data_IF_447219378790
#
_entry.id   IF_447219378790
#
_cell.length_a   1.000
_cell.length_b   1.000
_cell.length_c   1.000
_cell.angle_alpha   90.00
_cell.angle_beta   90.00
_cell.angle_gamma   90.00
#
_symmetry.space_group_name_H-M   'P 1'
#
loop_
_entity.id
_entity.type
_entity.pdbx_description
1 polymer ?
#
# COMPACT_ATOMS: atom_id res chain seq x y z
N UNK A 1 0.13 -19.49 -11.44
CA UNK A 1 0.60 -20.69 -10.58
C UNK A 1 0.49 -19.84 -9.21
N UNK A 2 -0.75 -20.07 -8.41
CA UNK A 2 -1.33 -19.44 -7.45
C UNK A 2 0.24 -19.47 -5.82
N UNK A 3 0.46 -18.08 -5.33
CA UNK A 3 1.53 -17.55 -4.46
C UNK A 3 0.46 -17.12 -3.39
N UNK A 4 0.14 -17.66 -2.00
CA UNK A 4 0.03 -17.22 -0.66
C UNK A 4 0.01 -15.76 -0.71
N UNK A 5 1.74 -15.67 -0.73
CA UNK A 5 2.54 -14.79 0.24
C UNK A 5 2.22 -13.35 -1.04
N UNK A 6 1.69 -13.72 -2.42
CA UNK A 6 2.09 -12.94 -3.34
C UNK A 6 0.43 -12.86 -3.91
N UNK A 7 -0.84 -12.77 -3.28
CA UNK A 7 -1.77 -12.80 -3.17
C UNK A 7 -2.38 -11.39 -4.67
N UNK A 8 -2.93 -11.48 -5.22
CA UNK A 8 -3.63 -10.12 -5.63
C UNK A 8 -4.33 -9.11 -4.66
N UNK A 9 -3.87 -7.98 -4.54
CA UNK A 9 -4.13 -7.15 -3.50
C UNK A 9 -5.26 -5.86 -3.93
N UNK A 10 -4.50 -5.61 -5.39
CA UNK A 10 -5.52 -4.39 -5.70
C UNK A 10 -7.35 -5.15 -5.44
N UNK A 11 -7.74 -5.92 -4.99
CA UNK A 11 -9.11 -6.39 -4.91
C UNK A 11 -9.47 -6.54 -3.12
N UNK A 12 -8.11 -6.03 -2.29
CA UNK A 12 -8.47 -6.03 -0.73
C UNK A 12 -8.35 -4.87 -0.61
N UNK A 13 -9.71 -4.60 -0.06
CA UNK A 13 -10.35 -2.95 0.38
C UNK A 13 -9.40 -2.65 1.66
N UNK A 14 -9.10 -0.97 1.75
CA UNK A 14 -7.70 -0.54 2.15
C UNK A 14 -8.19 -0.99 3.74
N UNK A 15 -9.54 -0.99 4.16
CA UNK A 15 -9.03 -1.33 5.53
C UNK A 15 -8.70 -2.23 6.04
N UNK A 16 -8.82 -3.72 5.02
CA UNK A 16 -8.23 -4.67 5.23
C UNK A 16 -6.75 -4.58 5.37
N UNK A 17 -6.18 -3.87 3.96
CA UNK A 17 -4.57 -3.78 3.88
C UNK A 17 -4.37 -3.25 4.95
N UNK A 18 -4.27 -2.49 5.90
CA UNK A 18 -3.72 -1.41 7.23
C UNK A 18 -3.99 -2.64 8.15
N UNK A 19 -5.12 -3.42 8.02
CA UNK A 19 -5.45 -4.43 9.43
C UNK A 19 -3.77 -5.35 8.64
N UNK A 20 -4.07 -6.04 7.90
CA UNK A 20 -2.94 -6.76 7.22
C UNK A 20 -1.45 -6.45 7.86
N UNK A 21 -1.68 -4.98 7.73
CA UNK A 21 0.18 -4.61 7.51
C UNK A 21 0.27 -4.83 9.68
N UNK A 22 -0.72 -3.93 9.89
CA UNK A 22 -0.38 -3.53 11.16
C UNK A 22 0.17 -5.52 11.78
N UNK A 23 -0.84 -6.40 11.81
CA UNK A 23 -0.72 -8.03 12.14
C UNK A 23 0.35 -8.08 11.99
N UNK A 24 0.83 -7.97 10.51
CA UNK A 24 2.56 -8.73 10.27
C UNK A 24 3.45 -7.57 11.00
N UNK A 25 2.89 -6.40 11.05
CA UNK A 25 4.27 -5.48 11.69
C UNK A 25 4.57 -6.29 13.25
N UNK A 26 3.80 -6.96 13.74
CA UNK A 26 3.44 -7.03 15.13
C UNK A 26 4.52 -8.75 14.50
N UNK A 27 3.62 -9.35 13.89
CA UNK A 27 4.77 -10.61 13.18
C UNK A 27 6.37 -10.80 13.53
N UNK A 28 6.26 -9.44 12.15
CA UNK A 28 7.35 -9.01 12.32
C UNK A 28 8.47 -9.44 13.34
N UNK A 29 8.01 -8.26 14.30
CA UNK A 29 8.91 -7.96 15.57
C UNK A 29 9.00 -9.07 16.57
N UNK A 30 8.54 -10.41 16.51
CA UNK A 30 8.35 -11.55 17.40
C UNK A 30 9.20 -12.35 16.36
N UNK A 31 9.55 -12.26 15.30
CA UNK A 31 10.12 -12.92 14.74
C UNK A 31 11.46 -12.43 14.73
N UNK A 32 11.50 -11.22 14.52
CA UNK A 32 13.31 -10.87 15.01
C UNK A 32 13.70 -10.85 16.58
N UNK A 33 12.33 -11.37 17.63
CA UNK A 33 12.82 -11.41 19.11
C UNK A 33 13.16 -12.20 18.85
N UNK A 34 12.35 -13.90 18.28
CA UNK A 34 12.95 -15.20 18.32
C UNK A 34 14.50 -15.41 17.20
N UNK A 35 15.00 -14.68 16.67
CA UNK A 35 16.30 -14.81 15.97
C UNK A 35 15.60 -15.79 15.16
N UNK A 36 14.65 -15.76 14.35
CA UNK A 36 13.52 -16.57 12.94
C UNK A 36 13.65 -15.62 12.05
N UNK A 37 15.03 -15.48 11.45
CA UNK A 37 15.26 -14.07 10.33
C UNK A 37 14.85 -14.79 8.90
N UNK A 38 14.50 -16.20 8.94
CA UNK A 38 14.22 -16.48 7.71
C UNK A 38 12.33 -16.08 7.54
N UNK A 39 11.84 -16.43 8.68
CA UNK A 39 10.19 -16.13 9.14
C UNK A 39 10.31 -14.11 8.78
N UNK A 40 11.05 -13.60 9.19
CA UNK A 40 11.14 -12.05 9.51
C UNK A 40 11.16 -11.62 7.69
N UNK A 41 12.65 -12.48 7.25
CA UNK A 41 12.64 -12.21 5.86
C UNK A 41 10.98 -12.20 5.19
N UNK A 42 10.38 -13.78 5.31
CA UNK A 42 9.36 -13.49 4.69
C UNK A 42 7.92 -12.31 4.92
N UNK A 43 7.95 -12.21 6.25
CA UNK A 43 6.80 -11.36 6.54
C UNK A 43 7.38 -9.63 6.07
N UNK A 44 8.48 -9.91 6.40
CA UNK A 44 9.01 -7.80 5.18
C UNK A 44 8.61 -8.03 3.69
N UNK A 45 8.95 -8.98 3.13
CA UNK A 45 8.24 -9.36 1.97
C UNK A 45 6.34 -8.83 1.18
N UNK A 46 5.69 -9.51 2.55
CA UNK A 46 4.37 -8.96 2.05
C UNK A 46 4.35 -8.03 2.61
N UNK A 47 5.31 -7.11 3.57
CA UNK A 47 4.86 -5.72 4.04
C UNK A 47 4.96 -4.74 3.25
N UNK A 48 6.04 -5.24 2.30
CA UNK A 48 6.30 -3.72 1.55
C UNK A 48 4.97 -4.39 0.19
N UNK A 49 5.34 -5.26 0.00
CA UNK A 49 4.04 -5.87 -1.24
C UNK A 49 2.69 -4.70 -0.85
N UNK A 50 2.66 -4.93 0.63
CA UNK A 50 1.17 -4.23 0.89
C UNK A 50 1.38 -2.74 1.19
N UNK A 51 2.59 -2.29 1.66
CA UNK A 51 2.73 -0.79 1.24
C UNK A 51 2.98 -0.10 -0.47
N UNK A 52 3.46 -0.93 -1.07
CA UNK A 52 3.46 -0.28 -2.37
C UNK A 52 2.33 -0.62 -3.11
N UNK A 53 1.26 -1.55 -2.16
CA UNK A 53 0.10 -1.31 -3.17
C UNK A 53 -1.21 -0.18 -2.20
N UNK A 54 -0.28 0.24 -1.02
CA UNK A 54 -1.40 1.45 -0.64
C UNK A 54 -0.52 2.90 -1.36
N UNK A 55 0.71 2.59 -1.53
CA UNK A 55 1.33 3.70 -2.35
C UNK A 55 0.72 3.86 -3.70
N UNK A 56 0.26 2.90 -4.64
CA UNK A 56 -0.08 2.82 -5.74
C UNK A 56 -1.22 3.75 -5.53
N UNK A 57 -2.46 2.99 -4.83
CA UNK A 57 -3.87 3.63 -4.49
C UNK A 57 -3.62 5.03 -4.13
N UNK A 58 -2.75 5.47 -3.22
CA UNK A 58 -2.50 7.01 -2.73
C UNK A 58 -1.93 8.05 -4.40
N UNK A 59 -1.17 7.52 -4.54
CA UNK A 59 -0.86 8.05 -5.94
C UNK A 59 -1.77 8.17 -6.46
N UNK A 60 -2.44 7.30 -6.91
CA UNK A 60 -3.22 7.46 -8.47
C UNK A 60 -5.25 8.26 -7.77
N UNK A 61 -4.68 8.34 -6.27
CA UNK A 61 -5.62 9.54 -5.58
C UNK A 61 -5.21 10.56 -5.95
N UNK A 62 -4.09 10.92 -6.00
CA UNK A 62 -3.53 12.26 -6.10
C UNK A 62 -3.33 12.77 -7.29
N UNK A 63 -3.33 12.47 -8.24
CA UNK A 63 -2.92 11.93 -9.50
C UNK A 63 -4.73 12.60 -10.19
N UNK A 64 -5.93 11.70 -9.36
CA UNK A 64 -7.18 12.13 -9.83
C UNK A 64 -7.75 13.84 -9.36
N UNK A 65 -7.25 13.87 -7.84
CA UNK A 65 -7.07 15.28 -7.24
C UNK A 65 -6.70 16.16 -7.99
N UNK A 66 -5.49 15.88 -8.44
CA UNK A 66 -4.78 17.46 -8.89
C UNK A 66 -5.08 16.93 -10.54
N UNK A 67 -5.93 16.38 -11.02
CA UNK A 67 -6.25 16.39 -12.78
C UNK A 67 -7.37 17.57 -12.40
N UNK A 68 -8.86 17.26 -11.24
CA UNK A 68 -9.29 18.10 -10.58
C UNK A 68 -9.05 19.78 -10.50
N UNK A 69 -8.13 19.70 -9.56
CA UNK A 69 -7.72 21.33 -9.35
C UNK A 69 -7.21 21.56 -11.05
N UNK A 70 -6.22 21.10 -11.91
CA UNK A 70 -5.66 21.58 -13.07
C UNK A 70 -6.55 22.10 -13.62
N UNK A 71 -7.74 21.41 -13.74
CA UNK A 71 -9.39 21.80 -14.70
C UNK A 71 -9.55 22.78 -14.24
N UNK A 72 -9.94 23.23 -12.62
CA UNK A 72 -10.18 24.23 -11.81
C UNK A 72 -9.30 25.49 -12.08
N UNK A 73 -8.44 25.36 -11.93
CA UNK A 73 -7.02 26.20 -12.25
C UNK A 73 -6.89 26.67 -13.87
N UNK A 74 -7.19 25.74 -15.08
CA UNK A 74 -7.35 26.22 -16.28
C UNK A 74 -8.56 27.25 -16.06
N UNK A 75 -9.57 27.11 -15.48
CA UNK A 75 -10.69 27.64 -15.65
C UNK A 75 -11.14 28.99 -15.02
N UNK A 76 -9.90 29.17 -14.13
CA UNK A 76 -9.33 30.76 -13.20
C UNK A 76 -8.36 31.61 -14.31
N UNK A 77 -7.38 30.31 -14.75
CA UNK A 77 -6.55 31.49 -15.28
C UNK A 77 -7.45 31.67 -16.71
N UNK A 78 -8.06 31.69 -17.08
CA UNK A 78 -8.79 31.50 -18.57
C UNK A 78 -9.83 32.53 -18.13
N UNK A 79 -9.64 33.30 -17.08
CA UNK A 79 -10.67 34.43 -16.93
C UNK A 79 -10.67 35.35 -18.10
N UNK A 80 -9.18 35.70 -18.51
CA UNK A 80 -8.81 36.13 -19.13
C UNK A 80 -9.59 36.17 -20.80
#
# INVERSE_FOLDING_TARGET
>A
MFNPLLEDLTSVKDQDLEARLSDLNRKQGIAFRMGNSALAMQVTIVIEAIRSEMARRQAEATKKLMEKQSKNLDGLINVD
#
